data_IF_417005450885
#
_entry.id   IF_417005450885
#
_cell.length_a   1.000
_cell.length_b   1.000
_cell.length_c   1.000
_cell.angle_alpha   90.00
_cell.angle_beta   90.00
_cell.angle_gamma   90.00
#
_symmetry.space_group_name_H-M   'P 1'
#
loop_
_entity.id
_entity.type
_entity.pdbx_description
1 polymer ?
#
# COMPACT_ATOMS: atom_id res chain seq x y z
N UNK A 1 -7.73 31.96 15.20
CA UNK A 1 -6.87 32.34 13.29
C UNK A 1 -8.42 31.87 12.30
N UNK A 2 -8.48 32.31 11.58
CA UNK A 2 -10.10 32.08 11.03
C UNK A 2 -9.89 33.10 9.50
N UNK A 3 -10.44 32.32 8.27
CA UNK A 3 -10.31 33.55 7.03
C UNK A 3 -10.64 34.48 7.05
N UNK A 4 -11.34 34.91 7.93
CA UNK A 4 -11.31 36.18 8.19
C UNK A 4 -10.61 37.34 9.23
N UNK A 5 -9.94 36.58 9.55
CA UNK A 5 -8.76 37.23 10.60
C UNK A 5 -7.57 37.47 10.15
N UNK A 6 -7.47 38.98 11.07
CA UNK A 6 -6.55 40.26 10.54
C UNK A 6 -5.53 40.66 11.57
N UNK A 7 -5.44 39.08 12.41
CA UNK A 7 -4.24 38.99 13.73
C UNK A 7 -2.80 39.29 12.50
N UNK A 8 -1.58 39.25 12.92
CA UNK A 8 -0.57 39.25 12.08
C UNK A 8 0.42 38.11 12.67
N UNK A 9 0.97 37.43 12.13
CA UNK A 9 2.11 36.51 12.60
C UNK A 9 3.73 36.58 12.11
N UNK A 10 3.78 36.34 13.13
CA UNK A 10 5.35 36.93 13.06
C UNK A 10 6.50 35.55 11.97
N UNK A 11 7.50 35.92 11.69
CA UNK A 11 8.21 34.88 10.72
C UNK A 11 8.58 33.88 11.56
N UNK A 12 8.66 33.94 12.74
CA UNK A 12 8.95 32.43 13.73
C UNK A 12 8.06 31.63 13.83
N UNK A 13 6.40 32.22 13.74
CA UNK A 13 5.19 31.09 13.57
C UNK A 13 4.93 30.77 12.25
N UNK A 14 5.03 31.14 11.19
CA UNK A 14 5.25 31.23 9.95
C UNK A 14 6.76 29.83 9.70
N UNK A 15 7.84 30.05 10.12
CA UNK A 15 8.71 29.36 9.92
C UNK A 15 8.43 27.62 10.58
N UNK A 16 7.63 27.46 11.50
CA UNK A 16 7.16 26.92 12.08
C UNK A 16 6.34 25.46 11.77
N UNK A 17 4.90 26.42 10.95
CA UNK A 17 4.26 25.61 9.86
C UNK A 17 4.54 25.66 8.88
N UNK A 18 5.65 26.03 8.08
CA UNK A 18 6.60 25.41 7.04
C UNK A 18 7.09 24.24 7.38
N UNK A 19 7.62 24.27 8.18
CA UNK A 19 8.99 22.97 8.88
C UNK A 19 7.86 21.90 8.96
N UNK A 20 6.74 22.29 9.54
CA UNK A 20 5.59 20.92 9.48
C UNK A 20 5.21 20.77 8.03
N UNK A 21 4.72 21.49 7.10
CA UNK A 21 4.74 21.17 5.82
C UNK A 21 5.55 20.50 5.07
N UNK A 22 7.08 20.75 5.20
CA UNK A 22 8.25 19.88 4.65
C UNK A 22 8.27 19.05 5.23
N UNK A 23 7.63 18.89 6.50
CA UNK A 23 7.42 17.55 6.96
C UNK A 23 6.31 16.56 6.48
N UNK A 24 5.88 17.21 6.33
CA UNK A 24 4.58 16.56 5.93
C UNK A 24 4.44 15.94 4.31
N UNK A 25 5.25 16.65 3.72
CA UNK A 25 5.87 16.40 2.34
C UNK A 25 6.84 15.17 2.18
N UNK A 26 7.60 15.19 3.01
CA UNK A 26 8.21 14.20 3.05
C UNK A 26 7.85 12.91 3.58
N UNK A 27 7.17 13.03 4.20
CA UNK A 27 5.92 11.75 4.89
C UNK A 27 5.11 11.13 3.75
N UNK A 28 4.88 12.00 2.57
CA UNK A 28 3.77 11.65 1.99
C UNK A 28 4.35 10.86 0.62
N UNK A 29 5.65 11.46 0.40
CA UNK A 29 6.79 10.86 -0.80
C UNK A 29 7.15 9.60 -0.17
N UNK A 30 7.40 9.01 1.08
CA UNK A 30 7.53 7.38 2.29
C UNK A 30 6.03 7.19 1.34
N UNK A 31 5.23 7.48 1.90
CA UNK A 31 3.91 6.87 2.20
C UNK A 31 3.65 6.66 0.32
N UNK A 32 3.65 7.14 -0.37
CA UNK A 32 3.99 7.02 -1.89
C UNK A 32 4.56 5.87 -2.21
N UNK A 33 6.08 6.15 -1.65
CA UNK A 33 6.72 4.66 -2.44
C UNK A 33 6.35 3.73 -1.59
N UNK A 34 6.22 3.73 -0.55
CA UNK A 34 5.17 2.17 0.21
C UNK A 34 4.19 1.92 -0.04
N UNK A 35 3.32 2.63 -0.71
CA UNK A 35 2.31 2.19 -1.16
C UNK A 35 2.27 1.55 -2.73
N UNK A 36 3.20 2.28 -2.97
CA UNK A 36 4.13 1.38 -4.61
C UNK A 36 4.41 -0.03 -4.44
N UNK A 37 5.19 -0.12 -3.38
CA UNK A 37 5.82 -1.38 -3.45
C UNK A 37 5.00 -2.54 -2.64
N UNK A 38 3.75 -1.57 -1.90
CA UNK A 38 2.79 -2.70 -1.38
C UNK A 38 1.88 -3.34 -2.40
N UNK A 39 1.67 -1.99 -3.59
CA UNK A 39 0.82 -2.51 -4.76
C UNK A 39 1.50 -3.75 -5.40
N UNK A 40 2.54 -3.33 -5.21
CA UNK A 40 3.65 -4.89 -6.80
C UNK A 40 3.34 -5.93 -5.65
N UNK A 41 3.37 -5.77 -4.69
CA UNK A 41 3.85 -6.88 -3.78
C UNK A 41 2.26 -8.01 -3.41
N UNK A 42 1.26 -6.75 -3.58
CA UNK A 42 0.05 -7.71 -3.86
C UNK A 42 -0.27 -8.14 -5.05
N UNK A 43 0.15 -7.59 -5.68
CA UNK A 43 0.11 -8.25 -7.28
C UNK A 43 0.47 -9.45 -7.52
N UNK A 44 2.04 -9.76 -7.19
CA UNK A 44 2.61 -10.49 -7.07
C UNK A 44 1.95 -11.92 -6.19
N UNK A 45 1.44 -11.81 -5.23
CA UNK A 45 0.85 -12.60 -3.66
C UNK A 45 -0.39 -12.98 -4.54
N UNK A 46 -0.97 -11.52 -5.14
CA UNK A 46 -2.25 -12.83 -6.07
C UNK A 46 -1.85 -13.30 -7.06
N UNK A 47 -1.20 -12.91 -8.36
CA UNK A 47 -0.24 -14.13 -9.06
C UNK A 47 -0.09 -15.66 -8.27
N UNK A 48 0.79 -15.55 -7.64
CA UNK A 48 1.28 -16.76 -6.58
C UNK A 48 0.18 -17.13 -5.98
N UNK A 49 -0.82 -16.93 -5.33
CA UNK A 49 -1.93 -17.79 -4.89
C UNK A 49 -2.89 -17.95 -6.29
N UNK A 50 -3.61 -17.54 -7.21
CA UNK A 50 -3.74 -18.37 -8.13
C UNK A 50 -2.84 -19.37 -8.52
N UNK A 51 -1.60 -19.45 -8.74
CA UNK A 51 -0.71 -20.65 -9.45
C UNK A 51 -0.99 -21.58 -8.58
N UNK A 52 -0.80 -21.13 -6.87
CA UNK A 52 -1.33 -22.12 -5.79
C UNK A 52 -2.86 -22.74 -6.07
N UNK A 53 -3.41 -22.36 -6.44
CA UNK A 53 -5.04 -22.87 -6.80
C UNK A 53 -4.94 -23.46 -7.55
N UNK A 54 -4.66 -23.36 -9.17
CA UNK A 54 -4.37 -24.26 -10.23
C UNK A 54 -3.39 -25.37 -9.93
N UNK A 55 -2.83 -25.09 -8.75
CA UNK A 55 -1.89 -26.64 -8.68
C UNK A 55 -2.81 -27.32 -7.95
N UNK A 56 -3.26 -26.87 -6.40
CA UNK A 56 -4.23 -27.67 -5.54
C UNK A 56 -5.25 -28.72 -6.50
N UNK A 57 -5.54 -27.55 -7.51
CA UNK A 57 -7.05 -28.08 -8.22
C UNK A 57 -6.61 -28.86 -9.34
N UNK A 58 -5.34 -29.43 -9.84
CA UNK A 58 -5.11 -30.11 -10.68
C UNK A 58 -4.51 -31.31 -9.91
N UNK A 59 -3.98 -31.12 -8.72
CA UNK A 59 -3.64 -32.45 -7.77
C UNK A 59 -4.78 -32.70 -7.08
N UNK A 60 -5.80 -32.47 -6.71
CA UNK A 60 -7.28 -32.66 -6.62
C UNK A 60 -7.66 -33.73 -7.56
N UNK A 61 -7.54 -33.44 -8.72
CA UNK A 61 -8.02 -33.94 -10.22
C UNK A 61 -7.20 -35.12 -10.63
N UNK A 62 -6.34 -35.05 -10.26
CA UNK A 62 -5.08 -36.28 -10.32
C UNK A 62 -5.17 -37.19 -9.09
N UNK A 63 -5.40 -36.77 -7.97
CA UNK A 63 -5.87 -37.58 -6.29
C UNK A 63 -7.38 -38.41 -6.81
N UNK A 64 -7.99 -37.85 -7.21
CA UNK A 64 -9.41 -38.51 -7.68
C UNK A 64 -9.41 -39.62 -8.61
N UNK A 65 -8.88 -39.32 -9.92
CA UNK A 65 -8.15 -40.34 -10.82
C UNK A 65 -7.78 -41.23 -10.46
N UNK A 66 -6.59 -41.34 -9.67
CA UNK A 66 -5.64 -41.88 -8.92
C UNK A 66 -7.21 -43.36 -8.19
N UNK A 67 -7.87 -42.73 -7.35
CA UNK A 67 -8.79 -43.38 -6.50
C UNK A 67 -9.91 -43.96 -7.90
N UNK A 68 -10.22 -43.40 -8.89
CA UNK A 68 -11.09 -44.22 -9.33
C UNK A 68 -10.14 -45.13 -9.73
N UNK A 69 -9.16 -45.53 -10.29
CA UNK A 69 -8.03 -46.30 -11.24
C UNK A 69 -8.02 -47.46 -9.91
N UNK A 70 -8.34 -47.44 -8.64
CA UNK A 70 -7.92 -48.63 -7.65
C UNK A 70 -9.28 -49.57 -7.64
#
# INVERSE_FOLDING_TARGET
ISASSKDAVNGSQLKATNDDVEANTANIATNTSNIATNTASIATNTTNITNLTDSVGDLQADALLWNETK
#
